data_IF_715044777818
#
_entry.id   IF_715044777818
#
_cell.length_a   1.000
_cell.length_b   1.000
_cell.length_c   1.000
_cell.angle_alpha   90.00
_cell.angle_beta   90.00
_cell.angle_gamma   90.00
#
_symmetry.space_group_name_H-M   'P 1'
#
loop_
_entity.id
_entity.type
_entity.pdbx_description
1 polymer ?
#
# COMPACT_ATOMS: atom_id res chain seq x y z
N UNK A 1 29.70 16.99 -23.69
CA UNK A 1 28.60 17.64 -23.16
C UNK A 1 26.96 17.22 -23.57
N UNK A 2 26.89 15.91 -23.91
CA UNK A 2 25.91 15.21 -23.71
C UNK A 2 25.29 14.79 -22.54
N UNK A 3 26.41 14.89 -21.90
CA UNK A 3 26.04 14.14 -20.46
C UNK A 3 25.26 15.34 -19.36
N UNK A 4 25.71 16.32 -20.00
CA UNK A 4 25.63 17.78 -18.92
C UNK A 4 23.69 17.53 -19.18
N UNK A 5 22.89 17.46 -20.49
CA UNK A 5 22.05 17.24 -20.65
C UNK A 5 20.89 16.60 -19.97
N UNK A 6 21.32 15.58 -20.13
CA UNK A 6 20.84 14.35 -19.29
C UNK A 6 20.55 14.40 -18.11
N UNK A 7 21.48 14.40 -17.32
CA UNK A 7 21.62 15.12 -16.12
C UNK A 7 20.96 16.46 -15.84
N UNK A 8 20.96 17.37 -16.57
CA UNK A 8 20.47 18.75 -15.80
C UNK A 8 18.94 18.83 -15.76
N UNK A 9 17.90 17.90 -16.39
CA UNK A 9 16.72 18.04 -16.06
C UNK A 9 16.32 17.04 -14.64
N UNK A 10 17.14 16.00 -14.61
CA UNK A 10 17.30 14.91 -13.03
C UNK A 10 17.68 16.64 -12.01
N UNK A 11 18.46 16.78 -12.42
CA UNK A 11 19.00 18.31 -11.13
C UNK A 11 17.79 19.28 -10.38
N UNK A 12 17.30 19.56 -11.97
CA UNK A 12 16.61 20.77 -11.94
C UNK A 12 15.16 20.31 -10.99
N UNK A 13 14.59 19.35 -11.58
CA UNK A 13 13.42 18.65 -11.21
C UNK A 13 13.75 18.15 -9.91
N UNK A 14 14.85 18.09 -9.53
CA UNK A 14 14.95 17.75 -7.88
C UNK A 14 15.01 18.69 -7.06
N UNK A 15 15.72 19.90 -7.53
CA UNK A 15 15.59 21.22 -6.94
C UNK A 15 14.09 22.24 -7.29
N UNK A 16 13.70 21.93 -8.24
CA UNK A 16 12.25 21.94 -7.97
C UNK A 16 11.06 21.47 -7.51
N UNK A 17 11.22 20.28 -7.01
CA UNK A 17 10.60 19.29 -5.80
C UNK A 17 10.99 19.63 -4.65
N UNK A 18 11.87 19.43 -4.60
CA UNK A 18 12.98 20.52 -2.92
C UNK A 18 12.25 21.77 -2.74
N UNK A 19 12.20 22.83 -3.50
CA UNK A 19 11.73 23.79 -3.24
C UNK A 19 9.57 23.84 -3.47
N UNK A 20 9.47 23.45 -4.09
CA UNK A 20 7.69 23.63 -3.85
C UNK A 20 7.42 22.71 -2.40
N UNK A 21 8.11 21.66 -2.54
CA UNK A 21 8.01 21.13 -0.89
C UNK A 21 8.12 22.00 0.04
N UNK A 22 9.56 22.58 0.57
CA UNK A 22 9.83 23.69 1.02
C UNK A 22 8.76 24.99 1.50
N UNK A 23 8.18 25.73 0.14
CA UNK A 23 6.65 26.62 0.38
C UNK A 23 6.15 25.69 0.76
N UNK A 24 5.55 24.90 0.38
CA UNK A 24 4.46 24.35 0.62
C UNK A 24 3.86 23.99 2.04
N UNK A 25 4.94 23.20 2.42
CA UNK A 25 5.08 22.38 3.68
C UNK A 25 6.54 22.75 4.37
N UNK A 26 6.93 23.87 5.21
CA UNK A 26 8.00 24.07 5.68
C UNK A 26 8.89 23.21 6.99
N UNK A 27 7.48 22.52 7.76
CA UNK A 27 8.07 22.37 8.97
C UNK A 27 8.07 20.56 8.99
N UNK A 28 7.89 20.29 7.62
CA UNK A 28 7.43 18.75 7.21
C UNK A 28 8.96 17.94 6.93
N UNK A 29 9.07 16.60 7.33
CA UNK A 29 10.42 16.24 6.67
C UNK A 29 10.67 15.89 5.03
N UNK A 30 11.52 15.67 4.09
CA UNK A 30 11.29 15.52 2.92
C UNK A 30 10.48 13.62 2.60
N UNK A 31 11.08 12.85 4.25
CA UNK A 31 10.47 11.42 4.36
C UNK A 31 9.40 11.42 4.19
N UNK A 32 8.15 12.24 4.73
CA UNK A 32 6.98 12.79 5.21
C UNK A 32 6.34 12.55 3.68
N UNK A 33 6.92 12.42 2.65
CA UNK A 33 6.02 12.23 1.17
C UNK A 33 5.78 11.05 1.10
N UNK A 34 6.80 10.04 1.51
CA UNK A 34 6.51 8.72 1.33
C UNK A 34 5.87 8.25 2.56
N UNK A 35 5.59 8.69 3.93
CA UNK A 35 4.69 8.43 4.59
C UNK A 35 3.58 8.10 4.34
N UNK A 36 2.27 6.66 4.75
CA UNK A 36 1.32 6.69 4.29
C UNK A 36 0.49 7.11 5.69
N UNK A 37 -0.69 7.07 5.66
CA UNK A 37 -1.75 7.53 6.73
C UNK A 37 -1.81 6.46 7.83
N UNK A 38 -1.20 5.43 7.59
CA UNK A 38 -0.57 4.86 9.06
C UNK A 38 0.28 4.79 9.61
N UNK A 39 1.54 5.91 9.12
CA UNK A 39 2.67 6.35 9.59
C UNK A 39 3.42 6.01 9.23
N UNK A 40 3.49 4.86 8.23
CA UNK A 40 4.83 3.94 7.99
C UNK A 40 5.12 4.02 6.36
N UNK A 41 6.26 3.65 5.94
CA UNK A 41 6.58 4.10 4.47
C UNK A 41 5.56 3.52 3.64
N UNK A 42 4.89 3.91 2.26
CA UNK A 42 4.24 3.40 1.35
C UNK A 42 4.59 3.43 0.46
N UNK A 43 5.10 2.27 -0.38
CA UNK A 43 5.60 1.57 -1.40
C UNK A 43 4.73 2.26 -2.90
N UNK A 44 3.31 2.12 -2.91
CA UNK A 44 2.92 2.45 -3.94
C UNK A 44 3.08 4.55 -3.77
N UNK A 45 3.31 5.37 -3.04
CA UNK A 45 3.54 6.41 -2.62
C UNK A 45 5.02 6.77 -3.57
N UNK A 46 6.11 5.81 -2.86
CA UNK A 46 7.44 5.67 -3.18
C UNK A 46 7.09 5.66 -5.13
N UNK A 47 6.77 4.33 -5.57
CA UNK A 47 6.59 3.92 -7.03
C UNK A 47 6.16 5.61 -7.94
N UNK A 48 4.90 6.66 -7.54
CA UNK A 48 4.39 7.21 -8.22
C UNK A 48 5.15 8.51 -8.27
N UNK A 49 5.64 8.91 -7.29
CA UNK A 49 6.69 9.77 -7.27
C UNK A 49 7.90 9.82 -7.59
N UNK A 50 8.75 8.11 -7.63
CA UNK A 50 9.46 7.96 -8.70
C UNK A 50 9.40 8.24 -10.31
N UNK A 51 8.25 7.41 -10.52
CA UNK A 51 7.34 7.47 -12.01
C UNK A 51 7.69 9.38 -12.50
N UNK A 52 6.37 9.74 -11.21
CA UNK A 52 6.24 11.60 -11.64
C UNK A 52 8.04 12.08 -11.92
N UNK A 53 8.50 11.95 -11.45
CA UNK A 53 10.26 12.60 -11.12
C UNK A 53 10.66 12.04 -12.24
N UNK A 54 10.83 11.04 -12.56
CA UNK A 54 11.76 10.65 -13.90
C UNK A 54 10.63 11.03 -14.99
N UNK A 55 9.46 10.99 -15.39
CA UNK A 55 8.89 11.72 -16.84
C UNK A 55 9.06 13.12 -16.51
N UNK A 56 9.19 14.00 -15.58
CA UNK A 56 9.29 14.94 -15.14
C UNK A 56 10.39 15.73 -16.08
N UNK A 57 11.42 14.86 -15.12
CA UNK A 57 12.95 15.05 -15.39
C UNK A 57 13.21 15.03 -16.75
N UNK A 58 12.63 13.94 -17.76
CA UNK A 58 12.71 13.52 -18.93
C UNK A 58 12.36 15.19 -19.72
N UNK A 59 10.96 15.70 -19.58
CA UNK A 59 10.52 16.57 -20.11
C UNK A 59 11.48 17.89 -19.90
N UNK A 60 12.18 18.12 -19.01
CA UNK A 60 12.76 19.44 -18.79
C UNK A 60 14.03 19.09 -19.74
N UNK A 61 14.93 17.94 -19.23
CA UNK A 61 15.95 17.36 -19.99
C UNK A 61 15.85 17.53 -21.89
N UNK A 62 14.77 17.18 -22.29
CA UNK A 62 14.23 17.27 -23.34
C UNK A 62 14.05 18.42 -23.72
N UNK A 63 13.52 19.30 -22.91
CA UNK A 63 13.50 20.94 -23.64
C UNK A 63 14.92 21.23 -23.62
N UNK A 64 15.67 21.19 -22.57
CA UNK A 64 17.05 21.33 -22.24
C UNK A 64 17.97 21.49 -23.71
N UNK A 65 17.94 20.14 -23.92
CA UNK A 65 18.71 19.56 -25.18
C UNK A 65 18.36 20.28 -26.18
N UNK A 66 16.84 20.94 -26.76
CA UNK A 66 16.53 21.25 -27.76
C UNK A 66 16.75 22.81 -27.91
N UNK A 67 16.34 23.05 -26.76
CA UNK A 67 17.23 24.69 -26.42
C UNK A 67 18.73 24.87 -26.95
N UNK A 68 19.59 23.86 -26.45
CA UNK A 68 20.56 23.83 -26.47
C UNK A 68 21.12 24.04 -27.62
N UNK A 69 20.34 23.56 -28.44
CA UNK A 69 20.28 23.61 -30.19
C UNK A 69 19.33 24.70 -31.22
N UNK A 70 19.23 25.84 -30.33
CA UNK A 70 18.35 26.96 -30.75
C UNK A 70 16.54 26.11 -31.35
N UNK A 71 16.29 25.28 -31.22
CA UNK A 71 15.32 24.80 -31.76
C UNK A 71 14.12 24.91 -30.67
N UNK A 72 13.78 25.89 -29.99
CA UNK A 72 12.98 25.61 -28.74
C UNK A 72 11.72 25.78 -29.48
N UNK A 73 11.33 26.45 -30.54
CA UNK A 73 10.27 26.32 -31.43
C UNK A 73 9.65 25.24 -31.96
N UNK A 74 10.76 24.01 -32.22
CA UNK A 74 10.33 22.70 -32.68
C UNK A 74 9.81 21.81 -31.75
N UNK A 75 10.09 21.99 -30.02
CA UNK A 75 10.06 21.43 -28.63
C UNK A 75 8.28 21.44 -28.92
N UNK A 76 7.77 19.98 -28.59
CA UNK A 76 6.41 19.91 -28.41
C UNK A 76 6.48 18.74 -27.07
N UNK A 77 5.67 19.04 -26.16
CA UNK A 77 5.54 17.99 -25.19
C UNK A 77 4.85 16.40 -25.76
N UNK A 78 5.94 15.33 -25.50
CA UNK A 78 5.52 14.21 -26.07
C UNK A 78 6.15 12.92 -24.77
N UNK A 79 4.40 12.44 -24.42
CA UNK A 79 4.52 11.42 -23.62
C UNK A 79 5.05 9.91 -24.48
N UNK A 80 5.86 8.77 -24.33
CA UNK A 80 5.38 7.42 -24.53
C UNK A 80 4.44 7.34 -23.83
N UNK A 81 3.52 6.39 -24.54
CA UNK A 81 2.37 5.50 -24.10
C UNK A 81 2.47 4.74 -22.53
N UNK A 82 3.78 4.06 -22.84
CA UNK A 82 4.49 3.34 -21.88
C UNK A 82 4.60 4.11 -20.88
N UNK A 83 5.30 5.18 -20.40
CA UNK A 83 5.07 6.20 -19.51
C UNK A 83 3.64 6.64 -19.14
N UNK A 84 3.32 6.84 -19.84
CA UNK A 84 2.23 6.96 -19.58
C UNK A 84 0.92 5.86 -18.69
N UNK A 85 1.27 4.96 -19.05
CA UNK A 85 0.96 3.46 -18.64
C UNK A 85 1.35 3.19 -16.73
N UNK A 86 2.55 3.17 -17.34
CA UNK A 86 3.37 3.25 -15.76
C UNK A 86 3.06 4.23 -14.60
N UNK A 87 2.77 5.43 -15.48
CA UNK A 87 2.44 6.52 -14.52
C UNK A 87 0.92 6.31 -13.54
N UNK A 88 -0.08 6.01 -15.05
CA UNK A 88 -1.53 5.60 -14.53
C UNK A 88 -1.77 4.29 -13.65
N UNK A 89 -1.00 3.46 -13.59
CA UNK A 89 -1.24 2.13 -13.24
C UNK A 89 -0.47 2.56 -11.61
N UNK A 90 0.54 3.18 -11.29
CA UNK A 90 1.12 3.71 -10.08
C UNK A 90 0.44 4.59 -9.42
N UNK A 91 -0.22 5.91 -9.80
CA UNK A 91 -1.09 6.65 -9.59
C UNK A 91 -2.15 5.73 -9.05
N UNK A 92 -3.17 5.31 -9.99
CA UNK A 92 -4.33 4.22 -9.70
C UNK A 92 -4.36 3.65 -8.10
N UNK A 93 -3.05 2.48 -8.59
CA UNK A 93 -2.64 1.77 -7.22
C UNK A 93 -2.70 2.50 -5.84
N UNK A 94 -1.76 3.20 -6.06
CA UNK A 94 -2.15 4.50 -4.63
C UNK A 94 -3.72 5.18 -4.34
N UNK A 95 -3.84 5.48 -4.93
CA UNK A 95 -5.58 6.00 -4.93
C UNK A 95 -5.94 5.04 -4.22
N UNK A 96 -6.28 3.76 -4.95
CA UNK A 96 -6.99 2.41 -4.43
C UNK A 96 -6.57 1.94 -2.72
N UNK A 97 -5.32 1.86 -2.53
CA UNK A 97 -4.89 1.61 -1.46
C UNK A 97 -5.40 2.18 -0.63
N UNK A 98 -4.82 3.53 -0.88
CA UNK A 98 -5.35 4.85 0.40
C UNK A 98 -7.17 4.78 0.77
N UNK A 99 -7.84 4.47 -0.65
CA UNK A 99 -9.15 4.35 -0.26
C UNK A 99 -9.69 3.04 0.44
N UNK A 100 -8.91 2.09 0.21
CA UNK A 100 -9.17 0.48 1.31
C UNK A 100 -8.42 0.89 2.65
N UNK A 101 -7.46 1.71 2.50
CA UNK A 101 -7.06 2.16 4.16
C UNK A 101 -7.82 2.59 4.90
N UNK A 102 -8.18 3.67 4.42
CA UNK A 102 -9.39 5.04 4.84
C UNK A 102 -10.71 4.01 5.58
N UNK A 103 -10.84 2.93 4.81
CA UNK A 103 -12.37 2.39 5.09
C UNK A 103 -12.11 1.70 5.88
N UNK A 104 -10.78 1.00 5.82
CA UNK A 104 -10.57 -0.29 7.00
C UNK A 104 -10.73 0.71 8.63
N UNK A 105 -10.04 1.55 8.43
CA UNK A 105 -9.61 3.36 9.39
C UNK A 105 -11.41 3.40 10.03
N UNK A 106 -12.01 3.52 9.15
CA UNK A 106 -13.23 4.31 9.78
C UNK A 106 -14.67 2.82 9.91
N UNK A 107 -13.89 1.72 9.73
CA UNK A 107 -14.96 0.49 10.14
C UNK A 107 -14.25 0.12 11.49
N UNK A 108 -12.94 0.31 12.18
CA UNK A 108 -13.07 -0.16 13.31
C UNK A 108 -13.70 0.92 14.66
N UNK A 109 -13.98 0.17 15.90
CA UNK A 109 -14.73 0.94 16.85
C UNK A 109 -13.84 1.97 17.97
N UNK A 110 -14.40 2.64 18.84
CA UNK A 110 -13.91 4.14 18.87
C UNK A 110 -12.31 4.34 19.76
N UNK A 111 -11.61 5.52 19.26
CA UNK A 111 -10.16 5.59 19.53
C UNK A 111 -9.51 5.40 20.18
N UNK A 112 -10.43 4.83 21.69
CA UNK A 112 -9.81 5.24 23.33
C UNK A 112 -8.87 4.19 23.65
N UNK A 113 -8.74 3.10 23.18
CA UNK A 113 -7.76 1.97 23.29
C UNK A 113 -6.69 1.90 22.32
N UNK A 114 -6.88 2.50 20.63
CA UNK A 114 -6.07 2.35 19.56
C UNK A 114 -4.94 3.29 19.33
N UNK A 115 -5.79 4.73 20.41
CA UNK A 115 -4.45 5.99 20.49
C UNK A 115 -3.61 5.90 21.80
N UNK A 116 -3.39 4.70 22.19
CA UNK A 116 -2.27 4.04 23.37
C UNK A 116 -1.49 3.16 22.16
N UNK A 117 -2.01 2.63 21.25
CA UNK A 117 -1.13 1.49 20.63
C UNK A 117 -0.31 2.39 19.44
N UNK A 118 -0.91 3.45 19.21
CA UNK A 118 0.29 4.44 18.54
C UNK A 118 1.41 4.60 18.98
N UNK A 119 2.42 3.20 19.25
CA UNK A 119 3.53 4.18 19.10
C UNK A 119 3.80 4.64 18.18
N UNK A 120 4.38 5.42 18.51
CA UNK A 120 5.85 6.25 17.48
C UNK A 120 6.64 5.51 16.08
N UNK A 121 5.77 4.35 15.84
CA UNK A 121 6.68 3.33 15.27
C UNK A 121 7.25 3.80 14.66
N UNK A 122 8.81 4.21 14.60
CA UNK A 122 9.87 5.00 13.22
C UNK A 122 9.58 4.63 12.17
N UNK A 123 9.04 5.24 11.05
CA UNK A 123 9.09 4.35 9.79
C UNK A 123 10.46 4.40 9.47
N UNK A 124 11.21 3.12 8.87
CA UNK A 124 11.84 2.23 8.77
C UNK A 124 11.62 1.96 7.22
N UNK A 125 13.11 2.18 6.64
CA UNK A 125 13.34 1.70 4.78
C UNK A 125 12.59 0.00 4.94
N UNK A 126 12.58 -0.63 5.84
CA UNK A 126 12.21 -2.15 5.86
C UNK A 126 10.54 -1.95 5.51
N UNK A 127 9.88 -1.12 5.66
CA UNK A 127 8.64 -0.61 5.68
C UNK A 127 8.23 -0.81 3.95
N UNK A 128 8.91 -0.72 3.27
CA UNK A 128 8.95 -0.97 1.44
C UNK A 128 8.85 -2.11 1.24
N UNK A 129 9.64 -2.76 2.02
CA UNK A 129 9.43 -4.22 1.65
C UNK A 129 8.73 -5.57 2.35
N UNK A 130 8.55 -5.13 3.75
CA UNK A 130 8.28 -5.70 4.79
C UNK A 130 6.64 -5.50 5.33
N UNK A 131 5.34 -6.37 4.80
CA UNK A 131 4.44 -6.03 5.85
C UNK A 131 4.25 -6.14 7.09
N UNK A 132 2.94 -6.63 7.59
CA UNK A 132 2.91 -6.40 9.33
C UNK A 132 3.19 -8.04 9.64
N UNK A 133 3.17 -8.65 8.75
CA UNK A 133 3.53 -10.41 8.68
C UNK A 133 5.07 -10.73 8.56
N UNK A 134 5.85 -10.19 8.20
CA UNK A 134 6.96 -9.93 7.96
C UNK A 134 7.49 -9.41 6.30
N UNK A 135 8.38 -10.05 5.76
CA UNK A 135 8.94 -9.95 4.52
C UNK A 135 7.56 -9.89 3.56
N UNK A 136 7.12 -8.90 2.80
CA UNK A 136 6.18 -9.48 1.58
C UNK A 136 6.64 -9.79 0.35
N UNK A 137 6.94 -10.74 -0.46
CA UNK A 137 7.30 -11.34 -1.61
C UNK A 137 6.76 -10.41 -2.42
N UNK A 138 5.58 -10.12 -2.38
CA UNK A 138 4.82 -9.47 -3.43
C UNK A 138 4.93 -7.73 -3.56
N UNK A 139 5.63 -7.09 -2.29
CA UNK A 139 6.20 -6.05 -2.40
C UNK A 139 7.50 -5.82 -2.76
N UNK A 140 8.05 -6.52 -2.52
CA UNK A 140 9.92 -7.05 -2.87
C UNK A 140 9.64 -6.92 -4.67
N UNK A 141 9.01 -7.67 -4.94
CA UNK A 141 8.88 -7.95 -6.29
C UNK A 141 8.33 -7.12 -7.09
N UNK A 142 7.49 -5.96 -6.20
CA UNK A 142 7.22 -4.70 -7.16
C UNK A 142 8.38 -4.01 -6.90
N UNK A 143 8.55 -3.84 -6.12
CA UNK A 143 9.81 -2.65 -5.65
C UNK A 143 10.84 -2.94 -7.06
N UNK A 144 11.46 -4.59 -7.10
CA UNK A 144 12.69 -4.80 -8.27
C UNK A 144 12.18 -4.30 -9.65
N UNK A 145 10.59 -4.78 -10.10
CA UNK A 145 10.27 -4.14 -11.40
C UNK A 145 9.85 -2.91 -11.57
N UNK A 146 9.61 -1.72 -10.73
CA UNK A 146 9.83 -0.49 -10.43
C UNK A 146 11.05 -0.26 -10.72
N UNK A 147 12.35 -0.83 -10.28
CA UNK A 147 13.94 -0.51 -10.20
C UNK A 147 13.84 -0.66 -11.86
N UNK A 148 13.77 -2.07 -11.85
CA UNK A 148 13.75 -2.62 -13.66
C UNK A 148 13.66 -1.24 -14.63
N UNK A 149 12.30 -0.52 -14.43
CA UNK A 149 11.56 -0.10 -15.43
C UNK A 149 12.21 1.22 -15.53
N UNK A 150 12.75 1.70 -14.60
CA UNK A 150 13.10 3.44 -14.20
C UNK A 150 14.69 3.00 -14.92
N UNK A 151 15.16 2.20 -14.32
CA UNK A 151 16.67 1.78 -15.34
C UNK A 151 16.69 1.74 -16.61
N UNK A 152 15.77 0.96 -17.25
CA UNK A 152 15.44 0.69 -18.47
C UNK A 152 14.56 1.55 -19.67
N UNK A 153 13.89 2.25 -18.92
CA UNK A 153 13.55 3.86 -19.57
C UNK A 153 14.39 4.72 -19.44
N UNK A 154 15.35 5.08 -18.41
CA UNK A 154 16.46 5.82 -18.00
C UNK A 154 17.46 5.89 -18.82
N UNK A 155 17.85 4.18 -19.51
CA UNK A 155 18.75 4.20 -20.55
C UNK A 155 18.36 4.42 -21.90
N UNK A 156 16.98 4.16 -21.79
CA UNK A 156 16.47 4.78 -23.42
C UNK A 156 15.90 6.24 -23.67
N UNK A 157 16.01 6.59 -22.47
CA UNK A 157 15.93 8.31 -22.53
C UNK A 157 17.21 8.73 -22.73
N UNK A 158 17.80 8.36 -22.32
CA UNK A 158 19.84 8.93 -22.37
C UNK A 158 19.86 8.57 -23.80
N UNK A 159 19.39 8.05 -24.38
CA UNK A 159 19.57 7.50 -25.97
C UNK A 159 18.93 8.59 -26.93
N UNK A 160 17.28 8.92 -26.18
CA UNK A 160 17.10 9.32 -26.92
C UNK A 160 17.75 11.10 -26.89
N UNK A 161 18.17 11.26 -26.02
CA UNK A 161 18.67 12.94 -25.76
C UNK A 161 19.75 12.75 -26.95
N UNK A 162 20.71 11.95 -26.65
CA UNK A 162 22.02 11.88 -27.31
C UNK A 162 21.12 12.31 -28.94
N UNK A 163 20.34 11.27 -29.61
CA UNK A 163 19.97 11.69 -30.68
C UNK A 163 18.94 12.79 -31.19
N UNK A 164 18.85 13.20 -30.40
CA UNK A 164 18.19 14.96 -30.44
C UNK A 164 19.45 16.34 -30.65
N UNK A 165 20.78 16.00 -29.73
CA UNK A 165 22.19 16.89 -29.86
C UNK A 165 22.56 16.26 -31.46
N UNK A 166 22.75 14.89 -31.63
CA UNK A 166 23.38 14.91 -32.72
C UNK A 166 22.44 15.25 -34.22
N UNK A 167 21.06 15.51 -34.20
CA UNK A 167 20.43 15.78 -35.09
C UNK A 167 19.83 17.23 -35.20
N UNK A 168 21.11 18.11 -34.09
CA UNK A 168 21.67 19.55 -34.53
C UNK A 168 22.07 19.95 -36.17
N UNK A 169 22.78 19.28 -36.72
CA UNK A 169 22.89 19.05 -38.43
C UNK A 169 21.97 18.55 -39.35
N UNK A 170 20.99 18.02 -38.52
CA UNK A 170 19.51 17.64 -39.60
C UNK A 170 18.61 18.55 -40.05
N UNK A 171 17.86 18.77 -40.99
CA UNK A 171 17.18 20.06 -41.71
C UNK A 171 16.18 20.11 -40.38
N UNK A 172 15.78 18.98 -39.79
CA UNK A 172 14.32 18.89 -38.97
C UNK A 172 14.28 18.13 -37.80
N UNK A 173 13.83 18.23 -36.66
CA UNK A 173 13.58 17.34 -35.32
C UNK A 173 12.38 16.72 -35.36
N UNK A 174 11.31 17.22 -36.44
CA UNK A 174 10.01 16.52 -36.73
C UNK A 174 9.79 15.46 -36.11
N UNK A 175 11.05 14.31 -36.20
CA UNK A 175 10.37 13.15 -36.32
C UNK A 175 10.99 12.73 -34.68
N UNK A 176 11.33 13.80 -34.37
CA UNK A 176 11.27 13.01 -32.58
C UNK A 176 10.02 13.90 -31.88
N UNK A 177 9.29 14.48 -32.72
CA UNK A 177 7.93 14.96 -31.96
C UNK A 177 6.78 14.63 -32.89
N UNK A 178 6.51 13.57 -33.11
CA UNK A 178 5.78 12.80 -34.37
C UNK A 178 3.89 13.50 -33.30
N UNK A 179 3.29 14.24 -34.07
CA UNK A 179 1.97 14.80 -33.55
C UNK A 179 1.07 12.82 -33.00
N UNK A 180 0.34 13.09 -32.24
CA UNK A 180 -0.24 12.05 -31.38
C UNK A 180 -1.30 11.22 -32.54
N UNK A 181 -1.48 11.27 -33.69
CA UNK A 181 -2.34 10.97 -34.78
C UNK A 181 -1.22 10.20 -35.24
N UNK A 182 0.01 10.15 -35.66
CA UNK A 182 0.23 9.64 -36.80
C UNK A 182 1.26 8.51 -36.41
N UNK A 183 1.02 7.79 -34.91
CA UNK A 183 1.77 6.87 -34.69
C UNK A 183 1.38 5.09 -34.78
N UNK A 184 0.84 5.39 -36.04
CA UNK A 184 0.13 4.07 -36.75
C UNK A 184 1.09 3.69 -37.77
N UNK A 185 2.50 4.18 -37.60
CA UNK A 185 3.26 3.47 -39.00
C UNK A 185 4.03 2.38 -38.52
N UNK A 186 3.56 1.46 -39.40
CA UNK A 186 4.75 0.18 -39.89
C UNK A 186 6.27 0.58 -39.88
N UNK A 187 6.36 1.98 -39.81
CA UNK A 187 8.06 2.31 -40.05
C UNK A 187 9.02 1.91 -39.15
N UNK A 188 8.87 1.35 -38.20
CA UNK A 188 9.99 1.02 -37.05
C UNK A 188 10.46 2.13 -36.00
N UNK A 189 10.76 3.65 -36.43
CA UNK A 189 11.79 4.03 -36.22
C UNK A 189 10.77 5.44 -35.80
N UNK A 190 10.21 5.13 -34.37
CA UNK A 190 9.27 6.25 -33.38
C UNK A 190 10.84 6.05 -31.56
N UNK A 191 11.45 6.74 -32.17
CA UNK A 191 12.55 7.30 -31.12
C UNK A 191 12.57 7.22 -29.64
N UNK A 192 11.11 7.49 -29.30
CA UNK A 192 10.50 7.42 -28.13
C UNK A 192 11.10 6.55 -27.43
N UNK A 193 11.35 7.24 -25.61
CA UNK A 193 11.93 6.35 -24.78
C UNK A 193 10.61 5.08 -25.00
N UNK A 194 11.05 3.91 -25.27
CA UNK A 194 10.06 2.71 -24.88
C UNK A 194 10.33 1.50 -23.65
N UNK A 195 9.19 1.48 -23.03
CA UNK A 195 9.49 0.22 -22.05
C UNK A 195 8.64 -0.76 -22.82
N UNK A 196 9.18 -2.21 -22.96
CA UNK A 196 8.86 -3.45 -23.74
C UNK A 196 7.23 -3.64 -22.70
N UNK A 197 5.98 -3.74 -23.56
CA UNK A 197 4.86 -3.85 -23.66
C UNK A 197 4.55 -5.21 -22.39
N UNK A 198 5.20 -6.40 -22.41
CA UNK A 198 5.43 -7.51 -21.94
C UNK A 198 5.67 -6.94 -20.12
N UNK A 199 6.43 -5.99 -19.85
CA UNK A 199 6.84 -5.58 -18.75
C UNK A 199 5.75 -4.83 -18.19
N UNK A 200 5.03 -4.17 -18.98
CA UNK A 200 3.72 -3.10 -18.56
C UNK A 200 2.87 -3.75 -18.02
N UNK A 201 2.42 -5.02 -18.65
CA UNK A 201 1.65 -5.66 -18.59
C UNK A 201 1.97 -6.83 -17.09
N UNK A 202 3.38 -7.13 -17.11
CA UNK A 202 4.06 -7.61 -15.37
C UNK A 202 3.86 -6.97 -14.41
N UNK A 203 3.72 -5.61 -14.49
CA UNK A 203 3.46 -4.42 -13.51
C UNK A 203 2.39 -4.78 -13.35
N UNK A 204 1.55 -4.36 -14.15
CA UNK A 204 0.03 -3.89 -13.94
C UNK A 204 -0.64 -5.58 -13.47
N UNK A 205 -0.21 -6.71 -13.55
CA UNK A 205 -0.67 -7.73 -12.92
C UNK A 205 0.35 -8.07 -11.56
N UNK A 206 1.56 -7.16 -11.12
CA UNK A 206 1.67 -7.22 -9.82
C UNK A 206 0.81 -6.44 -8.82
N UNK A 207 0.60 -4.83 -9.18
CA UNK A 207 -0.09 -4.26 -8.83
C UNK A 207 -1.54 -4.55 -8.33
N UNK A 208 -2.00 -5.78 -9.92
CA UNK A 208 -3.41 -6.06 -9.61
C UNK A 208 -3.21 -7.41 -8.65
N UNK A 209 -2.46 -8.01 -8.25
CA UNK A 209 -2.57 -9.05 -7.16
C UNK A 209 -2.00 -8.20 -5.91
N UNK A 210 -1.11 -7.12 -5.62
CA UNK A 210 -1.11 -6.72 -4.28
C UNK A 210 -2.52 -6.13 -3.72
N UNK A 211 -3.52 -5.25 -4.89
CA UNK A 211 -4.45 -4.52 -4.45
C UNK A 211 -5.81 -5.99 -4.54
N UNK A 212 -5.48 -6.98 -4.70
CA UNK A 212 -6.11 -8.16 -4.69
C UNK A 212 -6.17 -8.75 -3.21
N UNK A 213 -4.74 -8.76 -3.20
CA UNK A 213 -4.18 -9.55 -1.63
C UNK A 213 -4.75 -8.15 -0.79
N UNK A 214 -4.71 -6.71 -0.81
CA UNK A 214 -5.70 -5.95 0.21
C UNK A 214 -7.03 -6.25 0.30
N UNK A 215 -8.00 -6.24 -1.19
CA UNK A 215 -9.53 -6.54 -1.27
C UNK A 215 -9.85 -7.79 -0.61
N UNK A 216 -8.83 -8.91 -0.55
CA UNK A 216 -9.18 -10.29 -0.14
C UNK A 216 -9.53 -9.98 1.05
N UNK A 217 -10.76 -10.11 1.78
CA UNK A 217 -10.87 -9.12 2.92
C UNK A 217 -10.87 -9.79 4.18
N UNK A 218 -9.96 -8.75 5.21
CA UNK A 218 -10.38 -8.95 6.24
C UNK A 218 -11.66 -9.43 6.43
N UNK A 219 -12.61 -8.66 5.86
CA UNK A 219 -14.48 -8.88 6.25
C UNK A 219 -14.31 -10.30 6.83
N UNK A 220 -14.14 -11.16 6.05
CA UNK A 220 -14.31 -12.92 6.21
C UNK A 220 -13.93 -13.02 7.83
N UNK A 221 -12.73 -12.79 7.81
CA UNK A 221 -11.97 -12.80 9.30
C UNK A 221 -12.93 -12.23 10.41
N UNK A 222 -12.92 -10.77 10.52
CA UNK A 222 -13.70 -10.46 11.10
C UNK A 222 -14.98 -10.83 11.70
N UNK A 223 -15.99 -11.13 10.24
CA UNK A 223 -17.30 -11.36 10.31
C UNK A 223 -17.21 -13.06 10.87
N UNK A 224 -16.35 -13.70 10.59
CA UNK A 224 -16.28 -14.78 11.54
C UNK A 224 -15.99 -15.03 13.24
N UNK A 225 -14.69 -14.02 13.21
CA UNK A 225 -14.50 -13.37 14.64
C UNK A 225 -15.69 -13.00 15.44
N UNK A 226 -16.34 -11.87 14.73
CA UNK A 226 -17.41 -11.34 15.74
C UNK A 226 -18.58 -12.28 15.86
N UNK A 227 -18.75 -12.98 14.64
CA UNK A 227 -19.99 -14.45 14.70
C UNK A 227 -19.25 -15.33 16.06
N UNK A 228 -18.10 -15.80 15.83
CA UNK A 228 -17.63 -16.65 16.64
C UNK A 228 -17.57 -16.17 18.63
N UNK A 229 -17.07 -14.99 18.46
CA UNK A 229 -17.16 -13.93 19.72
C UNK A 229 -18.69 -13.78 20.34
N UNK A 230 -19.63 -13.82 19.45
CA UNK A 230 -21.08 -13.77 19.64
C UNK A 230 -21.85 -14.82 20.17
N UNK A 231 -21.37 -15.95 19.59
CA UNK A 231 -21.28 -17.41 20.09
C UNK A 231 -20.81 -17.87 21.41
N UNK A 232 -19.72 -16.98 21.62
CA UNK A 232 -19.35 -17.51 22.83
C UNK A 232 -20.17 -16.87 23.67
N UNK A 233 -20.18 -15.62 23.75
CA UNK A 233 -21.05 -14.89 24.27
C UNK A 233 -22.75 -15.38 24.79
N UNK A 234 -22.87 -16.04 23.71
CA UNK A 234 -24.64 -16.46 24.08
C UNK A 234 -24.04 -18.03 24.83
N UNK A 235 -22.93 -18.94 24.43
CA UNK A 235 -22.98 -20.02 25.29
C UNK A 235 -22.37 -19.56 26.79
N UNK A 236 -21.56 -18.47 26.94
CA UNK A 236 -21.56 -18.14 28.15
C UNK A 236 -22.74 -17.70 29.05
N UNK A 237 -23.41 -16.67 28.75
CA UNK A 237 -25.05 -16.74 28.83
C UNK A 237 -25.70 -17.73 29.69
N UNK A 238 -26.21 -18.61 28.49
CA UNK A 238 -26.68 -20.26 28.40
C UNK A 238 -26.26 -21.21 29.98
N UNK A 239 -24.74 -20.96 30.01
CA UNK A 239 -23.46 -21.77 31.06
C UNK A 239 -24.15 -20.74 32.28
N UNK A 240 -24.41 -19.50 32.58
CA UNK A 240 -24.66 -18.27 33.61
C UNK A 240 -26.11 -18.86 33.99
N UNK A 241 -26.78 -18.85 33.15
CA UNK A 241 -28.55 -19.14 33.54
C UNK A 241 -28.41 -20.45 33.85
N UNK A 242 -27.52 -21.96 33.72
CA UNK A 242 -27.66 -23.05 33.87
C UNK A 242 -27.20 -22.83 35.23
N UNK A 243 -26.13 -22.49 35.55
CA UNK A 243 -25.19 -22.29 36.97
C UNK A 243 -26.14 -21.56 38.07
N UNK A 244 -26.52 -20.81 37.45
CA UNK A 244 -27.87 -19.94 38.95
C UNK A 244 -29.41 -20.97 39.16
N UNK A 245 -29.91 -21.59 38.20
CA UNK A 245 -30.64 -23.05 38.63
C UNK A 245 -29.89 -24.20 39.74
N UNK A 246 -27.98 -24.26 39.10
CA UNK A 246 -27.90 -25.45 39.67
C UNK A 246 -27.70 -24.57 41.45
N UNK A 247 -27.19 -24.07 41.39
CA UNK A 247 -27.30 -23.05 43.01
C UNK A 247 -28.69 -23.02 43.64
N UNK A 248 -28.92 -22.97 43.06
CA UNK A 248 -30.72 -22.69 43.41
C UNK A 248 -30.94 -24.24 44.34
N UNK A 249 -30.93 -25.23 43.14
CA UNK A 249 -30.98 -26.67 43.53
C UNK A 249 -29.97 -27.39 45.01
N UNK A 250 -28.76 -26.89 44.94
CA UNK A 250 -27.75 -26.85 45.90
C UNK A 250 -28.44 -26.39 47.09
N UNK A 251 -29.09 -24.68 47.00
CA UNK A 251 -29.57 -24.31 48.21
C UNK A 251 -30.42 -25.42 48.81
N UNK A 252 -31.63 -25.79 47.71
CA UNK A 252 -32.56 -26.61 48.39
C UNK A 252 -32.59 -27.99 49.25
N UNK A 253 -31.19 -28.53 48.68
CA UNK A 253 -30.81 -29.07 48.83
C UNK A 253 -30.14 -29.49 50.40
N UNK A 254 -29.44 -28.32 50.57
CA UNK A 254 -28.72 -28.10 51.57
C UNK A 254 -29.87 -27.98 52.77
N UNK A 255 -30.51 -27.54 52.14
CA UNK A 255 -31.50 -27.17 53.39
C UNK A 255 -32.87 -28.54 53.55
N UNK A 256 -32.54 -29.38 52.81
CA UNK A 256 -33.47 -30.66 53.19
C UNK A 256 -32.51 -31.61 53.76
N UNK A 257 -33.42 -32.31 55.44
CA UNK A 257 -32.51 -33.48 55.89
C UNK A 257 -32.53 -34.59 55.76
N UNK A 258 -33.39 -35.21 54.42
CA UNK A 258 -32.96 -36.29 54.00
C UNK A 258 -32.37 -36.53 52.91
N UNK A 259 -31.43 -35.51 52.08
CA UNK A 259 -30.48 -35.82 51.00
C UNK A 259 -28.98 -36.32 51.91
N UNK A 260 -28.89 -37.13 51.00
CA UNK A 260 -26.83 -38.08 51.36
C UNK A 260 -26.05 -37.04 51.05
N UNK A 261 -25.45 -36.99 52.19
CA UNK A 261 -24.22 -35.95 52.09
C UNK A 261 -23.33 -36.11 50.87
N UNK A 262 -23.41 -37.38 49.80
CA UNK A 262 -22.77 -38.08 48.58
C UNK A 262 -23.00 -36.75 47.43
N UNK A 263 -24.62 -36.92 47.48
CA UNK A 263 -25.24 -36.12 46.85
C UNK A 263 -25.77 -34.31 46.48
N UNK A 264 -25.08 -34.09 47.77
CA UNK A 264 -24.55 -32.98 48.47
C UNK A 264 -22.60 -32.23 47.60
N UNK A 265 -22.30 -33.55 48.14
CA UNK A 265 -20.56 -33.30 47.24
C UNK A 265 -20.97 -33.26 45.78
N UNK A 266 -21.86 -34.24 45.04
CA UNK A 266 -21.48 -34.43 43.99
C UNK A 266 -21.74 -33.15 42.77
N UNK A 267 -22.76 -32.50 43.42
CA UNK A 267 -23.62 -30.94 43.20
C UNK A 267 -22.90 -30.13 43.56
N UNK A 268 -21.80 -29.39 44.82
CA UNK A 268 -21.01 -28.75 44.76
C UNK A 268 -19.81 -28.97 43.72
N UNK A 269 -19.84 -30.36 43.47
CA UNK A 269 -18.31 -30.47 42.47
C UNK A 269 -19.24 -30.21 40.94
N UNK A 270 -20.28 -30.34 40.91
CA UNK A 270 -20.94 -29.92 39.41
C UNK A 270 -20.79 -28.26 39.16
N UNK A 271 -21.34 -27.68 40.32
CA UNK A 271 -21.33 -26.57 40.43
C UNK A 271 -19.82 -25.38 39.56
N UNK A 272 -18.60 -26.13 40.53
CA UNK A 272 -17.45 -25.62 40.45
C UNK A 272 -16.87 -26.35 39.15
N UNK A 273 -17.08 -27.41 38.44
CA UNK A 273 -16.88 -27.61 37.23
C UNK A 273 -17.45 -26.30 36.20
N UNK A 274 -18.92 -26.17 36.19
CA UNK A 274 -19.05 -25.23 35.44
C UNK A 274 -18.73 -23.90 35.47
N UNK A 275 -18.34 -23.53 36.92
CA UNK A 275 -17.57 -22.16 37.34
C UNK A 275 -16.44 -22.09 36.37
N UNK A 276 -15.35 -23.51 36.66
CA UNK A 276 -14.30 -23.14 36.35
C UNK A 276 -14.13 -23.03 34.18
N UNK A 277 -15.68 -23.67 33.86
CA UNK A 277 -15.56 -23.78 32.24
C UNK A 277 -16.14 -22.55 31.80
N UNK A 278 -16.66 -21.77 32.65
CA UNK A 278 -17.14 -20.16 32.31
C UNK A 278 -15.82 -19.22 32.46
N UNK A 279 -15.05 -19.35 33.38
CA UNK A 279 -13.96 -18.73 33.36
C UNK A 279 -13.01 -19.24 32.37
N UNK A 280 -12.75 -19.89 31.99
CA UNK A 280 -11.97 -20.67 30.78
C UNK A 280 -12.65 -19.98 29.07
N UNK A 281 -13.86 -19.97 29.00
CA UNK A 281 -14.47 -18.91 28.24
C UNK A 281 -14.61 -17.81 28.05
N UNK A 282 -14.84 -16.89 29.48
CA UNK A 282 -14.22 -15.58 29.55
C UNK A 282 -12.42 -15.45 29.19
N UNK A 283 -11.57 -16.22 29.38
CA UNK A 283 -10.35 -16.04 29.16
C UNK A 283 -9.92 -16.12 27.87
N UNK A 284 -10.98 -16.58 26.73
CA UNK A 284 -10.94 -17.09 25.50
C UNK A 284 -11.31 -16.09 24.95
N UNK A 285 -12.30 -15.17 25.28
CA UNK A 285 -13.24 -14.01 24.82
C UNK A 285 -12.55 -12.95 25.12
N UNK A 286 -11.65 -12.43 26.18
CA UNK A 286 -10.78 -11.86 26.36
C UNK A 286 -9.82 -11.44 25.20
N UNK A 287 -9.12 -12.92 25.55
CA UNK A 287 -8.28 -13.55 24.24
C UNK A 287 -8.58 -12.74 22.77
N UNK A 288 -9.24 -13.12 22.63
CA UNK A 288 -9.82 -12.58 21.22
C UNK A 288 -10.16 -11.18 20.79
N UNK A 289 -10.89 -10.69 22.17
CA UNK A 289 -11.14 -8.80 22.33
C UNK A 289 -9.94 -8.30 22.26
N UNK A 290 -8.63 -8.79 22.88
CA UNK A 290 -7.29 -7.98 22.44
C UNK A 290 -6.36 -8.53 21.65
N UNK A 291 -6.55 -9.40 21.02
CA UNK A 291 -5.38 -9.85 19.78
C UNK A 291 -6.13 -9.26 18.32
#
# INVERSE_FOLDING_TARGET
MLFIYQISGLVIVFFAFWAIRKALAPNNSFKEFFKGEDGKYSLSRLQATAWAYVIIAYQVSTFIAVAAINRIHEFSLVFSEEAIWLLGLSLGSYVTVKGITITQQTQTPPPAVVNALKRDTQASLRDFVCSDEGLDLSRFQMLIWTLFAIITFTVSYFNYIDKIVEAAASPSIANFFPPFSDQDDKTGNTILPTVDMSFIILMGLSHGAYIGRKLVPSYKVESFTREYIADMKLRKDTMQTGLKFKEIELQLIKDSPQVSTDKKIEMENEVLRIRSQMDKLQQEIVAYEVG
#
